data_IF_114043124578
#
_entry.id   IF_114043124578
#
_cell.length_a   1.000
_cell.length_b   1.000
_cell.length_c   1.000
_cell.angle_alpha   90.00
_cell.angle_beta   90.00
_cell.angle_gamma   90.00
#
_symmetry.space_group_name_H-M   'P 1'
#
loop_
_entity.id
_entity.type
_entity.pdbx_description
1 polymer ?
#
# COMPACT_ATOMS: atom_id res chain seq x y z
N UNK A 1 1.86 -2.49 -13.57
CA UNK A 1 2.98 -2.69 -12.29
C UNK A 1 4.52 -2.65 -12.71
N UNK A 2 5.32 -1.83 -13.06
CA UNK A 2 6.68 -2.12 -13.22
C UNK A 2 7.75 -2.03 -12.04
N UNK A 3 8.08 -3.52 -11.63
CA UNK A 3 9.52 -3.55 -10.71
C UNK A 3 10.80 -3.27 -11.11
N UNK A 4 11.47 -2.39 -10.46
CA UNK A 4 12.39 -2.05 -11.05
C UNK A 4 13.67 -1.83 -9.69
N UNK A 5 14.83 -2.24 -10.07
CA UNK A 5 16.14 -2.42 -8.76
C UNK A 5 16.16 -1.09 -8.36
N UNK A 6 17.00 -0.91 -7.35
CA UNK A 6 16.92 0.29 -6.48
C UNK A 6 17.69 1.95 -7.30
N UNK A 7 18.84 0.95 -8.51
CA UNK A 7 20.08 1.71 -9.38
C UNK A 7 18.88 2.22 -10.17
N UNK A 8 18.06 1.60 -10.85
CA UNK A 8 16.99 2.09 -12.03
C UNK A 8 15.99 3.55 -11.38
N UNK A 9 15.13 2.76 -9.82
CA UNK A 9 14.44 3.74 -8.86
C UNK A 9 15.27 4.79 -8.75
N UNK A 10 16.43 4.63 -8.32
CA UNK A 10 17.37 6.09 -8.23
C UNK A 10 17.19 7.29 -9.50
N UNK A 11 17.75 6.50 -10.56
CA UNK A 11 17.91 7.33 -11.69
C UNK A 11 16.44 7.69 -12.05
N UNK A 12 15.56 7.02 -12.23
CA UNK A 12 13.87 7.71 -12.19
C UNK A 12 13.71 8.65 -10.86
N UNK A 13 13.76 8.55 -10.16
CA UNK A 13 13.82 10.34 -9.09
C UNK A 13 14.89 10.95 -9.23
N UNK A 14 15.86 10.59 -9.73
CA UNK A 14 17.39 12.10 -9.68
C UNK A 14 17.58 11.37 -8.40
N UNK A 15 17.76 11.11 -7.67
CA UNK A 15 18.69 10.19 -6.46
C UNK A 15 20.00 9.66 -6.53
N UNK A 16 20.85 9.79 -5.51
CA UNK A 16 22.07 8.98 -4.92
C UNK A 16 21.58 7.15 -4.72
N UNK A 17 22.02 6.24 -5.17
CA UNK A 17 21.53 4.51 -5.08
C UNK A 17 21.92 4.61 -3.85
N UNK A 18 23.02 5.16 -2.51
CA UNK A 18 23.11 5.17 -1.37
C UNK A 18 22.22 5.42 -0.26
N UNK A 19 21.18 6.61 -0.85
CA UNK A 19 20.38 7.30 -0.62
C UNK A 19 18.75 6.39 -0.41
N UNK A 20 18.89 5.73 -1.91
CA UNK A 20 17.61 4.53 -1.76
C UNK A 20 17.76 3.76 -0.96
N UNK A 21 19.50 2.86 -1.25
CA UNK A 21 19.89 1.31 -0.47
C UNK A 21 19.42 2.11 1.14
N UNK A 22 19.44 3.09 2.25
CA UNK A 22 19.63 3.45 2.90
C UNK A 22 17.89 3.48 3.59
N UNK A 23 17.54 3.81 2.96
CA UNK A 23 15.73 3.91 2.67
C UNK A 23 15.16 2.60 2.79
N UNK A 24 15.22 1.95 1.93
CA UNK A 24 14.72 0.26 1.98
C UNK A 24 15.58 -0.19 3.15
N UNK A 25 16.91 0.29 3.75
CA UNK A 25 17.27 -0.50 4.95
C UNK A 25 16.22 0.09 6.37
N UNK A 26 15.90 1.46 5.99
CA UNK A 26 14.67 1.38 6.73
C UNK A 26 13.26 1.39 6.57
N UNK A 27 12.98 0.48 6.18
CA UNK A 27 11.48 0.15 5.75
C UNK A 27 10.86 1.66 5.31
N UNK A 28 11.89 2.30 4.56
CA UNK A 28 11.02 3.35 4.23
C UNK A 28 10.21 3.23 2.69
N UNK A 29 10.67 1.96 2.01
CA UNK A 29 9.77 1.81 0.50
C UNK A 29 8.78 0.50 0.80
N UNK A 30 7.51 1.05 0.38
CA UNK A 30 6.95 0.27 0.95
C UNK A 30 6.05 -0.70 0.06
N UNK A 31 6.81 -0.48 -1.00
CA UNK A 31 6.33 -1.56 -1.91
C UNK A 31 8.19 -2.63 -2.52
N UNK A 32 8.97 -2.59 -1.57
CA UNK A 32 10.31 -2.91 -1.80
C UNK A 32 9.95 -4.48 -1.56
N UNK A 33 10.61 -5.17 -2.11
CA UNK A 33 10.46 -6.75 -2.10
C UNK A 33 11.32 -7.52 -2.58
N UNK A 34 11.98 -8.13 -2.16
CA UNK A 34 13.35 -8.99 -2.78
C UNK A 34 12.95 -10.14 -3.68
N UNK A 35 13.52 -10.34 -4.74
CA UNK A 35 13.17 -11.29 -5.75
C UNK A 35 14.57 -12.09 -6.65
N UNK A 36 14.83 -12.98 -6.95
CA UNK A 36 16.10 -13.34 -7.04
C UNK A 36 17.26 -13.01 -6.60
N UNK A 37 16.99 -12.36 -5.41
CA UNK A 37 18.21 -11.80 -4.17
C UNK A 37 18.40 -10.05 -4.56
N UNK A 38 17.59 -9.69 -5.06
CA UNK A 38 18.09 -8.60 -5.67
C UNK A 38 16.72 -7.56 -5.07
N UNK A 39 16.75 -6.56 -4.30
CA UNK A 39 15.57 -5.70 -4.12
C UNK A 39 15.03 -4.69 -5.20
N UNK A 40 13.78 -4.65 -5.39
CA UNK A 40 12.91 -4.19 -6.11
C UNK A 40 12.17 -3.81 -5.56
N UNK A 41 11.26 -2.55 -6.34
CA UNK A 41 10.32 -1.14 -6.22
C UNK A 41 10.04 -1.16 -7.08
N UNK A 42 8.27 -0.86 -6.90
CA UNK A 42 7.36 -0.13 -7.69
C UNK A 42 7.94 1.23 -8.37
N UNK A 43 8.43 0.64 -9.48
CA UNK A 43 8.70 2.57 -10.66
C UNK A 43 7.63 3.39 -10.27
N UNK A 44 6.17 3.05 -10.19
CA UNK A 44 5.06 4.12 -9.61
C UNK A 44 5.39 4.43 -8.08
N UNK A 45 6.30 3.97 -7.07
CA UNK A 45 6.18 4.43 -5.92
C UNK A 45 6.97 5.51 -5.53
N UNK A 46 6.07 6.83 -5.12
CA UNK A 46 6.70 7.99 -5.16
C UNK A 46 7.99 8.13 -3.83
N UNK A 47 9.12 8.78 -3.93
CA UNK A 47 10.15 8.88 -2.99
C UNK A 47 9.21 9.49 -1.52
N UNK A 48 10.07 8.78 -0.66
CA UNK A 48 9.29 9.08 0.87
C UNK A 48 8.81 9.84 1.23
N UNK A 49 10.03 11.19 1.13
CA UNK A 49 9.65 12.68 1.17
C UNK A 49 9.05 12.98 0.55
N UNK A 50 8.50 12.56 -0.53
CA UNK A 50 7.49 13.49 -1.67
C UNK A 50 6.17 12.63 -1.65
N UNK A 51 5.83 11.84 -0.71
CA UNK A 51 4.49 10.73 -0.50
C UNK A 51 3.46 11.40 -0.76
N UNK A 52 3.04 11.93 -1.65
CA UNK A 52 1.45 12.88 -2.04
C UNK A 52 0.78 13.76 -0.70
N UNK A 53 1.26 14.58 0.25
CA UNK A 53 0.30 14.87 1.35
C UNK A 53 -0.73 15.49 1.08
N UNK A 54 -0.43 15.73 -0.32
CA UNK A 54 -2.35 16.01 -0.95
C UNK A 54 -3.54 14.51 -0.80
N UNK A 55 -2.88 13.31 -0.39
CA UNK A 55 -3.66 12.00 0.03
C UNK A 55 -3.80 12.50 1.51
N UNK A 56 -3.15 12.98 2.28
CA UNK A 56 -3.71 13.26 4.00
C UNK A 56 -4.99 14.14 3.75
N UNK A 57 -5.99 13.17 4.26
CA UNK A 57 -7.27 14.04 4.98
C UNK A 57 -6.89 14.95 6.04
N UNK A 58 -8.07 15.55 6.36
CA UNK A 58 -7.55 16.40 7.31
C UNK A 58 -6.76 16.38 8.54
N UNK A 59 -7.41 14.75 8.76
CA UNK A 59 -6.79 13.72 9.97
C UNK A 59 -5.67 13.77 9.98
N UNK A 60 -4.71 14.16 9.03
CA UNK A 60 -3.16 13.89 8.76
C UNK A 60 -2.47 15.20 9.82
N UNK A 61 -3.20 15.93 10.19
CA UNK A 61 -2.26 17.43 10.57
C UNK A 61 -2.46 17.34 12.02
N UNK A 62 -2.69 16.04 12.74
CA UNK A 62 -3.03 16.34 14.20
C UNK A 62 -1.73 15.42 14.06
N UNK A 63 -1.58 14.20 13.53
CA UNK A 63 -0.48 12.99 13.76
C UNK A 63 0.77 13.50 14.22
N UNK A 64 1.10 12.54 14.89
CA UNK A 64 2.69 12.48 15.01
C UNK A 64 3.65 11.60 13.93
N UNK A 65 5.03 12.02 14.02
CA UNK A 65 5.77 11.64 13.01
C UNK A 65 5.55 10.35 13.23
N UNK A 66 5.81 9.17 13.85
CA UNK A 66 5.17 7.52 14.05
C UNK A 66 3.84 7.38 13.63
N UNK A 67 2.87 8.23 13.72
CA UNK A 67 1.63 8.15 13.43
C UNK A 67 1.83 8.35 11.72
N UNK A 68 2.30 9.53 11.47
CA UNK A 68 2.30 9.70 10.25
C UNK A 68 3.02 8.52 8.70
N UNK A 69 3.86 7.84 9.64
CA UNK A 69 4.55 6.71 8.86
C UNK A 69 3.62 5.02 8.71
N UNK A 70 2.90 5.62 9.97
CA UNK A 70 1.33 4.19 9.88
C UNK A 70 0.15 4.72 9.06
N UNK A 71 0.13 6.00 8.58
CA UNK A 71 -1.04 6.57 7.92
C UNK A 71 -0.52 6.52 6.40
N UNK A 72 1.14 6.87 6.17
CA UNK A 72 1.26 6.59 4.51
C UNK A 72 1.11 5.45 4.07
N UNK A 73 1.63 3.95 5.10
CA UNK A 73 0.98 2.85 4.58
C UNK A 73 -0.28 2.54 4.52
N UNK A 74 -1.04 3.18 5.10
CA UNK A 74 -2.26 2.92 4.86
C UNK A 74 -2.99 3.50 3.87
N UNK A 75 -2.55 4.46 3.44
CA UNK A 75 -2.94 5.36 2.16
C UNK A 75 -1.62 4.71 0.70
N UNK A 76 -0.72 4.08 1.02
CA UNK A 76 -0.39 3.58 0.00
C UNK A 76 -0.48 2.30 -0.45
N UNK A 77 -1.51 1.59 0.69
CA UNK A 77 -2.57 0.19 0.55
C UNK A 77 -3.29 0.32 -0.26
N UNK A 78 -4.04 1.59 0.27
CA UNK A 78 -5.55 2.50 -0.24
C UNK A 78 -5.09 2.55 -1.80
N UNK A 79 -4.10 3.03 -1.68
CA UNK A 79 -3.90 4.07 -3.65
C UNK A 79 -3.79 2.94 -4.60
N UNK A 80 -3.21 1.56 -4.01
CA UNK A 80 -3.03 0.08 -4.55
C UNK A 80 -4.40 -0.39 -4.69
N UNK A 81 -5.32 -0.38 -3.49
CA UNK A 81 -6.40 -1.12 -3.43
C UNK A 81 -7.55 -1.00 -4.92
N UNK A 82 -8.22 -1.80 -5.46
CA UNK A 82 -9.60 -1.30 -5.84
C UNK A 82 -10.55 -0.63 -5.38
N UNK A 83 -10.82 -1.47 -3.98
CA UNK A 83 -11.93 -0.81 -3.26
C UNK A 83 -11.48 0.72 -2.35
N UNK A 84 -10.39 1.15 -2.49
CA UNK A 84 -9.74 2.10 -1.94
C UNK A 84 -10.49 3.42 -2.34
N UNK A 85 -11.34 3.89 -3.19
CA UNK A 85 -11.74 4.66 -3.49
C UNK A 85 -13.24 4.79 -2.22
N UNK A 86 -13.76 3.72 -2.23
CA UNK A 86 -14.77 3.47 -0.78
C UNK A 86 -13.98 3.45 0.51
N UNK A 87 -13.86 4.82 1.54
CA UNK A 87 -13.22 4.83 2.37
C UNK A 87 -13.81 3.57 3.72
N UNK A 88 -14.88 3.92 3.85
CA UNK A 88 -15.30 2.81 4.86
C UNK A 88 -15.48 1.15 5.05
N UNK A 89 -15.70 1.25 3.28
CA UNK A 89 -15.47 -0.66 3.09
C UNK A 89 -13.64 -0.93 2.41
N UNK A 90 -13.03 -0.03 2.59
CA UNK A 90 -11.98 -0.41 2.69
C UNK A 90 -11.30 -0.15 3.93
N UNK A 91 -11.26 0.48 5.03
CA UNK A 91 -10.84 0.14 6.22
C UNK A 91 -11.55 -1.04 6.62
N UNK A 92 -12.45 -1.52 6.75
CA UNK A 92 -13.25 -2.67 7.22
C UNK A 92 -12.63 -3.76 6.69
N UNK A 93 -11.94 -4.04 5.33
CA UNK A 93 -11.18 -4.95 4.20
C UNK A 93 -9.91 -5.03 4.93
N UNK A 94 -9.36 -3.51 5.58
CA UNK A 94 -7.96 -3.73 5.81
C UNK A 94 -8.22 -4.53 7.10
N UNK A 95 -9.08 -4.06 8.36
CA UNK A 95 -8.88 -4.26 9.82
C UNK A 95 -9.27 -5.78 9.91
N UNK A 96 -9.81 -6.47 8.84
CA UNK A 96 -9.93 -7.44 8.84
C UNK A 96 -8.59 -8.49 8.59
N UNK A 97 -7.59 -8.02 8.00
CA UNK A 97 -5.93 -8.20 8.10
C UNK A 97 -5.28 -7.99 9.28
N UNK A 98 -4.93 -9.00 9.85
CA UNK A 98 -4.15 -8.73 10.92
C UNK A 98 -2.82 -8.01 10.74
N UNK A 99 -2.88 -7.39 11.73
CA UNK A 99 -1.61 -5.72 11.97
C UNK A 99 0.16 -6.70 11.43
N UNK A 100 0.31 -7.87 12.19
CA UNK A 100 1.88 -8.17 11.54
C UNK A 100 1.71 -9.02 10.31
N UNK A 101 0.59 -8.93 9.50
CA UNK A 101 0.54 -9.53 7.86
C UNK A 101 0.67 -7.91 7.15
N UNK A 102 -0.36 -7.21 7.63
CA UNK A 102 -0.33 -5.90 7.07
C UNK A 102 1.26 -5.02 7.06
N UNK A 103 2.23 -5.42 8.49
CA UNK A 103 3.76 -5.02 8.37
C UNK A 103 4.21 -5.47 7.54
N UNK A 104 4.30 -7.04 7.60
CA UNK A 104 4.97 -8.23 6.90
C UNK A 104 5.47 -7.71 5.19
N UNK A 105 4.20 -7.50 4.73
CA UNK A 105 3.93 -7.62 3.20
C UNK A 105 4.12 -6.06 2.80
N UNK A 106 4.90 -6.28 1.48
CA UNK A 106 4.53 -4.90 1.14
C UNK A 106 3.30 -4.44 0.57
N UNK A 107 3.01 -3.22 0.37
CA UNK A 107 1.79 -2.31 0.57
C UNK A 107 0.69 -2.88 -0.70
N UNK A 108 1.15 -3.44 -1.62
CA UNK A 108 0.48 -3.79 -3.34
C UNK A 108 0.19 -5.31 -2.46
N UNK A 109 1.25 -6.55 -1.80
CA UNK A 109 0.10 -7.47 -1.78
C UNK A 109 -0.74 -7.15 -0.31
N UNK A 110 -0.75 -6.00 0.71
CA UNK A 110 -1.85 -5.93 1.47
C UNK A 110 -2.89 -5.63 0.48
N UNK A 111 -2.92 -4.66 -0.47
CA UNK A 111 -4.13 -3.88 -0.80
C UNK A 111 -4.41 -5.36 -1.74
N UNK A 112 -3.86 -6.38 -2.61
CA UNK A 112 -4.56 -7.37 -3.53
C UNK A 112 -5.55 -7.99 -1.77
N UNK A 113 -4.88 -8.35 -0.69
CA UNK A 113 -5.44 -9.02 0.25
C UNK A 113 -6.77 -8.32 0.51
N UNK A 114 -7.28 -7.00 1.13
CA UNK A 114 -8.09 -6.18 1.07
C UNK A 114 -8.95 -6.22 -0.37
N UNK A 115 -8.39 -6.41 -1.68
CA UNK A 115 -9.76 -6.38 -2.68
C UNK A 115 -10.28 -7.73 -2.71
N UNK A 116 -9.36 -9.01 -2.55
CA UNK A 116 -9.79 -10.59 -2.25
C UNK A 116 -10.95 -10.35 -1.28
N UNK A 117 -10.95 -9.91 -0.27
CA UNK A 117 -11.46 -9.65 0.80
C UNK A 117 -13.05 -8.84 0.22
N UNK A 118 -13.14 -7.82 -0.28
CA UNK A 118 -14.19 -7.32 -0.90
C UNK A 118 -14.55 -7.96 -1.75
N UNK A 119 -14.06 -8.61 -2.50
CA UNK A 119 -14.50 -9.19 -3.87
C UNK A 119 -15.40 -10.74 -3.33
N UNK A 120 -14.81 -11.38 -2.16
CA UNK A 120 -15.51 -12.40 -1.41
C UNK A 120 -16.72 -12.06 -0.90
N UNK A 121 -16.62 -11.40 -0.05
CA UNK A 121 -18.15 -10.46 0.31
C UNK A 121 -19.06 -10.18 -1.24
N UNK A 122 -18.29 -9.48 -1.85
CA UNK A 122 -19.52 -8.93 -3.02
C UNK A 122 -20.17 -10.47 -3.66
N UNK A 123 -19.46 -11.05 -4.01
CA UNK A 123 -19.82 -12.37 -4.49
C UNK A 123 -20.75 -13.25 -3.95
N UNK A 124 -20.35 -13.26 -2.60
CA UNK A 124 -21.63 -14.29 -1.32
C UNK A 124 -22.70 -13.43 -1.02
N UNK A 125 -22.83 -11.82 -1.49
CA UNK A 125 -24.01 -10.74 -1.52
C UNK A 125 -24.69 -11.33 -2.35
N UNK A 126 -24.32 -11.17 -3.99
CA UNK A 126 -24.82 -11.12 -4.98
C UNK A 126 -25.28 -12.39 -5.37
N UNK A 127 -24.87 -13.39 -4.44
CA UNK A 127 -25.55 -15.10 -4.77
C UNK A 127 -26.23 -15.37 -3.66
N UNK A 128 -26.24 -14.28 -2.07
CA UNK A 128 -28.04 -14.50 -1.20
C UNK A 128 -29.06 -13.98 -2.06
N UNK A 129 -28.58 -12.69 -2.53
CA UNK A 129 -29.62 -11.93 -3.52
C UNK A 129 -30.54 -12.60 -4.18
N UNK A 130 -29.46 -13.17 -5.42
CA UNK A 130 -30.41 -13.89 -6.13
C UNK A 130 -31.15 -15.55 -5.86
N UNK A 131 -30.66 -15.89 -4.74
CA UNK A 131 -31.30 -16.80 -4.03
C UNK A 131 -32.69 -16.37 -2.94
N UNK A 132 -32.92 -14.89 -2.56
CA UNK A 132 -33.99 -14.86 -1.89
C UNK A 132 -35.35 -14.23 -3.20
N UNK A 133 -34.85 -13.83 -4.11
CA UNK A 133 -35.17 -13.86 -5.31
C UNK A 133 -35.00 -12.11 -5.68
N UNK A 134 -34.35 -11.42 -4.75
CA UNK A 134 -33.92 -9.86 -4.60
C UNK A 134 -33.61 -9.21 -5.53
#
# INVERSE_FOLDING_TARGET
MALVNLSEYAAIHGLKVTNVRTARARGKLLTAVKQHGVWMVDEAEPWYMERRKDWYTDEAKDLTEGELDAYDRVLMIRHYAQCGQYGETFAKCLDAIPDDIQEALPAQQVAALVDAIHDAYERGYRAGMAEAGL
#
